data_IF_971105940547
#
_entry.id   IF_971105940547
#
_cell.length_a   1.000
_cell.length_b   1.000
_cell.length_c   1.000
_cell.angle_alpha   90.00
_cell.angle_beta   90.00
_cell.angle_gamma   90.00
#
_symmetry.space_group_name_H-M   'P 1'
#
loop_
_entity.id
_entity.type
_entity.pdbx_description
1 polymer ?
#
# COMPACT_ATOMS: atom_id res chain seq x y z
N UNK A 1 -23.21 3.57 -16.34
CA UNK A 1 -21.51 3.74 -16.19
C UNK A 1 -20.32 2.60 -16.60
N UNK A 2 -19.82 3.02 -17.81
CA UNK A 2 -18.52 2.43 -18.07
C UNK A 2 -17.32 2.45 -17.69
N UNK A 3 -16.83 1.50 -16.76
CA UNK A 3 -15.62 2.36 -15.98
C UNK A 3 -14.19 1.61 -16.65
N UNK A 4 -13.66 1.90 -16.90
CA UNK A 4 -12.00 1.29 -17.50
C UNK A 4 -10.71 1.88 -16.24
N UNK A 5 -10.62 0.28 -16.00
CA UNK A 5 -9.46 0.40 -14.84
C UNK A 5 -8.32 0.18 -15.20
N UNK A 6 -7.05 0.90 -15.10
CA UNK A 6 -5.66 0.92 -15.92
C UNK A 6 -4.76 0.77 -15.10
N UNK A 7 -4.08 -0.36 -14.56
CA UNK A 7 -2.90 -0.36 -14.06
C UNK A 7 -1.86 -1.64 -14.16
N UNK A 8 -0.50 -1.72 -13.76
CA UNK A 8 0.76 -2.49 -14.50
C UNK A 8 1.30 -2.87 -13.30
N UNK A 9 1.26 -2.91 -12.15
CA UNK A 9 2.01 -3.35 -11.42
C UNK A 9 0.98 -4.03 -9.68
N UNK A 10 1.49 -5.24 -9.11
CA UNK A 10 0.96 -5.55 -7.96
C UNK A 10 0.34 -4.94 -6.95
N UNK A 11 1.65 -3.13 -6.36
CA UNK A 11 0.29 -2.59 -5.63
C UNK A 11 -0.29 -1.78 -6.01
N UNK A 12 -0.55 -1.60 -7.09
CA UNK A 12 -1.40 -0.68 -7.98
C UNK A 12 -2.85 -1.61 -8.24
N UNK A 13 -2.74 -3.22 -8.41
CA UNK A 13 -3.97 -4.00 -8.51
C UNK A 13 -4.23 -4.63 -6.80
N UNK A 14 -3.28 -4.03 -6.08
CA UNK A 14 -3.76 -4.58 -4.11
C UNK A 14 -5.07 -3.35 -3.81
N UNK A 15 -4.83 -2.16 -4.61
CA UNK A 15 -5.04 -1.20 -3.86
C UNK A 15 -6.88 -0.83 -4.94
N UNK A 16 -6.60 -1.18 -5.97
CA UNK A 16 -7.44 -1.11 -6.91
C UNK A 16 -8.59 -2.01 -6.81
N UNK A 17 -8.28 -3.26 -6.40
CA UNK A 17 -9.62 -4.69 -6.61
C UNK A 17 -10.26 -4.56 -5.35
N UNK A 18 -10.39 -3.66 -4.31
CA UNK A 18 -11.53 -3.50 -3.21
C UNK A 18 -12.25 -2.58 -4.40
N UNK A 19 -11.95 -1.47 -4.87
CA UNK A 19 -12.61 -0.31 -5.94
C UNK A 19 -13.43 -1.14 -6.76
N UNK A 20 -12.80 -2.03 -7.69
CA UNK A 20 -13.07 -2.45 -8.52
C UNK A 20 -14.52 -3.76 -8.02
N UNK A 21 -14.07 -4.37 -6.99
CA UNK A 21 -15.13 -5.32 -6.06
C UNK A 21 -16.76 -4.47 -5.60
N UNK A 22 -16.31 -3.55 -5.18
CA UNK A 22 -17.17 -2.54 -4.32
C UNK A 22 -18.47 -2.08 -5.97
N UNK A 23 -17.72 -1.80 -7.28
CA UNK A 23 -18.13 -1.08 -8.08
C UNK A 23 -19.21 -2.24 -8.77
N UNK A 24 -17.99 -3.48 -9.09
CA UNK A 24 -18.87 -4.25 -9.95
C UNK A 24 -20.17 -5.17 -9.33
N UNK A 25 -20.26 -5.24 -7.88
CA UNK A 25 -21.29 -6.16 -7.38
C UNK A 25 -22.12 -4.60 -7.68
N UNK A 26 -22.54 -3.89 -8.28
CA UNK A 26 -23.89 -3.04 -8.50
C UNK A 26 -24.27 -2.57 -10.16
N UNK A 27 -25.58 -2.97 -10.56
CA UNK A 27 -25.91 -3.27 -11.51
C UNK A 27 -25.48 -1.59 -12.47
N UNK A 28 -25.68 -0.73 -12.29
CA UNK A 28 -25.42 0.50 -12.94
C UNK A 28 -23.70 0.89 -13.36
N UNK A 29 -22.77 -0.56 -12.74
CA UNK A 29 -21.46 -0.02 -12.88
C UNK A 29 -20.79 -1.24 -14.07
N UNK A 30 -20.41 -0.79 -15.08
CA UNK A 30 -19.88 -2.09 -15.83
C UNK A 30 -18.30 -2.07 -15.92
N UNK A 31 -17.47 -2.60 -15.16
CA UNK A 31 -15.87 -2.61 -14.49
C UNK A 31 -15.42 -3.18 -15.83
N UNK A 32 -14.53 -2.80 -16.53
CA UNK A 32 -13.12 -3.04 -17.36
C UNK A 32 -12.40 -3.18 -17.08
N UNK A 33 -11.29 -3.70 -17.21
CA UNK A 33 -9.84 -4.24 -16.22
C UNK A 33 -8.61 -3.83 -17.95
N UNK A 34 -7.64 -3.49 -17.66
CA UNK A 34 -6.73 -3.29 -18.79
C UNK A 34 -5.41 -3.41 -17.48
N UNK A 35 -4.46 -4.27 -18.02
CA UNK A 35 -3.26 -4.55 -17.50
C UNK A 35 -2.14 -4.46 -18.54
N UNK A 36 -1.48 -3.44 -17.99
CA UNK A 36 -0.18 -3.29 -18.79
C UNK A 36 1.02 -4.25 -19.30
N UNK A 37 0.74 -5.03 -18.11
CA UNK A 37 1.69 -6.26 -17.82
C UNK A 37 3.09 -6.34 -17.40
N UNK A 38 3.29 -5.16 -16.75
CA UNK A 38 4.69 -4.62 -15.87
C UNK A 38 5.17 -5.96 -14.92
N UNK A 39 4.17 -7.00 -14.88
CA UNK A 39 4.92 -7.91 -13.77
C UNK A 39 4.20 -8.81 -13.87
N UNK A 40 4.28 -10.01 -14.80
CA UNK A 40 3.63 -10.82 -15.02
C UNK A 40 3.16 -12.19 -13.98
N UNK A 41 4.17 -12.29 -13.23
CA UNK A 41 3.61 -13.47 -12.41
C UNK A 41 3.47 -12.67 -10.87
N UNK A 42 4.08 -11.86 -10.59
CA UNK A 42 2.99 -11.14 -9.20
C UNK A 42 1.89 -10.27 -9.23
N UNK A 43 1.54 -9.72 -10.73
CA UNK A 43 0.04 -9.23 -10.72
C UNK A 43 -0.84 -10.32 -10.76
N UNK A 44 -0.51 -11.38 -11.17
CA UNK A 44 -1.42 -12.66 -11.26
C UNK A 44 -2.08 -13.33 -10.16
N UNK A 45 -0.99 -13.43 -9.43
CA UNK A 45 -1.27 -14.08 -8.23
C UNK A 45 -2.38 -13.11 -7.28
N UNK A 46 -2.36 -11.31 -7.59
CA UNK A 46 -3.04 -10.64 -6.95
C UNK A 46 -4.49 -10.60 -7.48
N UNK A 47 -4.74 -10.81 -9.34
CA UNK A 47 -6.07 -10.85 -9.90
C UNK A 47 -6.62 -11.80 -9.53
N UNK A 48 -6.46 -13.41 -9.57
CA UNK A 48 -6.51 -14.46 -8.72
C UNK A 48 -6.81 -13.99 -7.49
N UNK A 49 -6.38 -13.86 -6.04
CA UNK A 49 -6.62 -13.78 -5.08
C UNK A 49 -7.83 -12.82 -4.79
N UNK A 50 -8.11 -11.79 -6.14
CA UNK A 50 -9.30 -10.90 -5.36
C UNK A 50 -10.49 -11.31 -7.08
N UNK A 51 -10.17 -12.70 -7.13
CA UNK A 51 -11.12 -13.11 -8.36
C UNK A 51 -11.51 -11.95 -9.78
N UNK A 52 -10.28 -10.82 -10.09
CA UNK A 52 -10.45 -10.36 -11.26
C UNK A 52 -9.93 -10.63 -12.63
N UNK A 53 -10.59 -10.19 -13.55
CA UNK A 53 -9.75 -11.06 -14.93
C UNK A 53 -10.07 -10.06 -15.81
N UNK A 54 -8.81 -9.17 -15.75
CA UNK A 54 -8.41 -8.22 -17.09
C UNK A 54 -8.87 -8.74 -18.79
N UNK A 55 -10.00 -7.75 -18.96
CA UNK A 55 -10.29 -7.84 -19.80
C UNK A 55 -9.11 -7.62 -21.33
N UNK A 56 -8.28 -6.66 -21.01
CA UNK A 56 -7.07 -6.57 -21.68
C UNK A 56 -5.62 -6.59 -21.56
N UNK A 57 -5.15 -7.11 -21.82
CA UNK A 57 -3.15 -7.25 -21.24
C UNK A 57 -2.50 -6.80 -22.49
N UNK A 58 -1.72 -5.65 -22.19
CA UNK A 58 -0.96 -5.21 -23.37
C UNK A 58 0.36 -5.55 -23.28
N UNK A 59 0.85 -6.39 -21.80
CA UNK A 59 2.29 -6.97 -22.45
C UNK A 59 3.27 -6.09 -22.89
N UNK A 60 3.18 -5.40 -22.33
CA UNK A 60 4.58 -3.84 -22.74
C UNK A 60 5.95 -4.11 -22.26
N UNK A 61 5.91 -5.23 -21.42
CA UNK A 61 7.19 -5.52 -20.46
C UNK A 61 8.45 -5.84 -21.80
N UNK A 62 9.58 -5.49 -21.64
CA UNK A 62 11.26 -6.02 -22.34
C UNK A 62 11.96 -5.92 -21.27
N UNK A 63 12.57 -6.76 -21.89
CA UNK A 63 14.27 -6.90 -20.93
C UNK A 63 14.96 -5.38 -21.02
N UNK A 64 15.09 -4.83 -20.25
CA UNK A 64 16.19 -3.81 -20.25
C UNK A 64 15.67 -2.23 -20.86
N UNK A 65 14.34 -2.66 -20.58
CA UNK A 65 13.13 -1.26 -21.06
C UNK A 65 13.66 0.05 -20.63
N UNK A 66 13.39 0.95 -21.19
CA UNK A 66 14.21 2.22 -20.50
C UNK A 66 12.55 2.89 -20.42
N UNK A 67 12.08 3.84 -19.75
CA UNK A 67 11.04 4.55 -19.33
C UNK A 67 10.42 5.64 -20.23
N UNK A 68 11.25 6.08 -21.39
CA UNK A 68 11.04 6.49 -22.55
C UNK A 68 9.72 5.16 -23.54
N UNK A 69 10.58 4.25 -23.90
CA UNK A 69 9.81 2.59 -24.53
C UNK A 69 8.45 2.73 -23.11
N UNK A 70 8.21 2.62 -21.76
CA UNK A 70 7.33 2.28 -21.21
C UNK A 70 5.95 3.30 -21.03
N UNK A 71 6.63 4.62 -21.59
CA UNK A 71 5.73 5.09 -21.27
C UNK A 71 4.93 5.56 -22.65
N UNK A 72 5.58 5.52 -23.78
CA UNK A 72 4.93 5.11 -25.32
C UNK A 72 4.25 3.89 -25.66
N UNK A 73 4.40 2.96 -24.78
CA UNK A 73 3.91 1.55 -25.10
C UNK A 73 2.46 1.38 -24.10
N UNK A 74 2.54 2.22 -23.24
CA UNK A 74 1.40 1.83 -22.41
C UNK A 74 0.55 3.50 -22.46
N UNK A 75 1.01 4.48 -23.18
CA UNK A 75 -0.29 5.64 -23.69
C UNK A 75 -0.44 4.80 -25.14
N UNK A 76 0.28 4.32 -26.42
CA UNK A 76 -0.41 3.90 -27.80
C UNK A 76 -1.34 2.71 -27.25
N UNK A 77 -1.17 1.63 -25.98
CA UNK A 77 -1.57 0.67 -25.89
C UNK A 77 -2.90 0.93 -24.82
N UNK A 78 -2.61 1.67 -24.34
CA UNK A 78 -4.73 2.69 -23.59
C UNK A 78 -4.98 3.46 -24.90
N UNK A 79 -4.57 3.86 -25.60
CA UNK A 79 -4.90 4.65 -26.74
C UNK A 79 -6.16 3.61 -27.57
N UNK A 80 -5.59 2.54 -27.86
CA UNK A 80 -6.36 1.45 -28.87
C UNK A 80 -7.28 1.20 -28.08
N UNK A 81 -7.60 1.05 -27.11
CA UNK A 81 -8.20 0.28 -25.79
C UNK A 81 -9.70 1.71 -25.86
N UNK A 82 -9.61 2.63 -25.85
CA UNK A 82 -10.58 3.83 -25.53
C UNK A 82 -10.87 4.44 -26.73
N UNK A 83 -10.08 4.07 -27.53
CA UNK A 83 -10.70 4.44 -29.50
C UNK A 83 -11.27 3.70 -29.55
N UNK A 84 -11.69 2.14 -29.02
CA UNK A 84 -12.67 1.30 -29.73
C UNK A 84 -13.50 0.71 -28.40
N UNK A 85 -13.58 0.88 -27.41
CA UNK A 85 -14.68 0.89 -25.81
C UNK A 85 -15.27 2.23 -25.36
N UNK A 86 -14.30 3.75 -25.47
CA UNK A 86 -15.03 4.59 -25.10
C UNK A 86 -15.85 4.79 -23.70
N UNK A 87 -14.64 4.37 -22.59
CA UNK A 87 -15.62 4.49 -21.09
C UNK A 87 -16.00 5.78 -20.87
N UNK A 88 -16.90 5.51 -19.83
CA UNK A 88 -17.71 7.40 -19.66
C UNK A 88 -16.85 7.50 -18.84
N UNK A 89 -15.43 6.95 -17.88
CA UNK A 89 -14.37 7.55 -16.84
C UNK A 89 -13.23 6.42 -17.41
N UNK A 90 -11.80 6.81 -16.98
CA UNK A 90 -10.77 6.28 -16.51
C UNK A 90 -10.20 6.23 -15.02
N UNK A 91 -10.32 5.22 -14.50
CA UNK A 91 -9.81 5.29 -13.09
C UNK A 91 -8.59 4.49 -13.09
N UNK A 92 -7.51 5.64 -12.57
CA UNK A 92 -6.42 4.98 -12.04
C UNK A 92 -5.59 5.26 -11.02
N UNK A 93 -4.39 4.72 -10.25
CA UNK A 93 -3.99 4.16 -8.87
C UNK A 93 -3.11 4.24 -8.69
N UNK A 94 -2.42 5.72 -7.86
CA UNK A 94 -0.97 6.27 -7.12
C UNK A 94 0.02 6.79 -8.75
N UNK A 95 1.09 6.55 -9.04
CA UNK A 95 1.89 7.27 -9.59
C UNK A 95 2.77 6.44 -10.90
N UNK A 96 2.75 5.75 -10.65
CA UNK A 96 3.59 4.67 -11.98
C UNK A 96 3.54 5.22 -13.30
N UNK A 97 4.68 5.07 -13.81
CA UNK A 97 4.32 5.27 -15.73
C UNK A 97 3.26 4.66 -15.98
N UNK A 98 2.70 3.79 -15.89
CA UNK A 98 0.74 3.12 -16.57
C UNK A 98 0.07 4.22 -16.20
N UNK A 99 0.14 5.05 -14.51
CA UNK A 99 -1.26 5.59 -14.26
C UNK A 99 -0.95 7.35 -15.00
N UNK A 100 0.47 7.68 -15.36
CA UNK A 100 0.65 8.86 -15.87
C UNK A 100 -0.21 8.33 -17.65
N UNK A 101 0.56 7.50 -18.36
CA UNK A 101 -0.09 7.26 -19.76
C UNK A 101 -1.42 6.72 -20.10
N UNK A 102 -1.99 6.35 -19.26
CA UNK A 102 -3.34 5.81 -18.78
C UNK A 102 -4.43 7.38 -19.14
N UNK A 103 -3.88 8.04 -17.68
CA UNK A 103 -4.60 9.24 -17.53
C UNK A 103 -4.34 10.59 -18.82
N UNK A 104 -3.19 10.35 -19.24
CA UNK A 104 -2.71 11.42 -20.29
C UNK A 104 -3.79 10.72 -21.82
N UNK A 105 -3.65 9.26 -21.75
CA UNK A 105 -3.95 9.08 -23.01
C UNK A 105 -6.18 9.55 -22.55
N UNK A 106 -6.55 9.03 -21.50
CA UNK A 106 -7.79 9.81 -21.31
C UNK A 106 -8.31 10.79 -21.42
N UNK A 107 -7.11 11.86 -21.00
CA UNK A 107 -7.22 13.28 -21.36
C UNK A 107 -7.33 13.21 -22.93
N UNK A 108 -6.68 13.08 -23.78
CA UNK A 108 -6.63 13.01 -25.40
C UNK A 108 -8.04 12.78 -25.60
N UNK A 109 -8.39 11.48 -25.39
CA UNK A 109 -10.34 11.07 -26.12
C UNK A 109 -11.21 12.14 -25.40
N UNK A 110 -10.70 13.25 -24.69
CA UNK A 110 -11.49 13.84 -23.42
C UNK A 110 -12.63 12.99 -22.04
N UNK A 111 -12.34 12.07 -22.10
CA UNK A 111 -12.65 11.10 -21.35
C UNK A 111 -12.17 11.48 -19.81
N UNK A 112 -12.76 11.32 -18.74
CA UNK A 112 -12.97 12.22 -17.39
C UNK A 112 -11.71 10.90 -16.84
N UNK A 113 -10.94 11.29 -15.89
CA UNK A 113 -10.07 10.55 -14.93
C UNK A 113 -10.19 10.63 -13.50
N UNK A 114 -10.58 9.59 -13.17
CA UNK A 114 -10.67 8.97 -11.74
C UNK A 114 -9.13 8.58 -11.41
N UNK A 115 -8.56 9.48 -10.05
CA UNK A 115 -6.83 9.15 -9.52
C UNK A 115 -7.25 8.79 -8.06
N UNK A 116 -7.08 7.57 -8.04
CA UNK A 116 -6.86 6.87 -6.65
C UNK A 116 -5.41 6.79 -5.90
N UNK A 117 -5.66 7.41 -4.54
CA UNK A 117 -4.60 7.79 -3.73
C UNK A 117 -3.47 8.83 -4.37
N UNK A 118 -4.51 9.98 -4.62
CA UNK A 118 -4.04 11.03 -5.17
C UNK A 118 -3.42 12.26 -4.23
N UNK A 119 -2.99 12.82 -4.38
CA UNK A 119 -1.90 13.92 -3.54
C UNK A 119 -1.23 13.68 -2.60
N UNK A 120 -0.18 12.23 -2.72
CA UNK A 120 1.27 11.91 -2.19
C UNK A 120 2.29 13.07 -2.87
N UNK A 121 3.09 13.57 -1.96
CA UNK A 121 4.28 14.65 -2.20
C UNK A 121 5.60 14.87 -1.41
N UNK A 122 6.78 14.41 -1.73
CA UNK A 122 8.00 14.99 -1.44
C UNK A 122 8.19 15.85 -1.30
N UNK A 123 8.11 16.45 -2.46
CA UNK A 123 8.30 17.38 -2.79
C UNK A 123 9.88 18.09 -3.42
N UNK A 124 10.48 16.79 -3.83
CA UNK A 124 11.38 16.34 -5.01
C UNK A 124 11.53 15.67 -5.86
N UNK A 125 11.57 16.18 -6.85
CA UNK A 125 10.90 15.60 -8.00
C UNK A 125 12.00 14.83 -8.59
N UNK A 126 13.31 14.34 -7.73
CA UNK A 126 13.94 13.46 -8.36
C UNK A 126 14.01 12.38 -6.82
N UNK A 127 12.88 12.08 -5.98
CA UNK A 127 12.47 11.32 -4.85
C UNK A 127 11.58 11.48 -4.62
N UNK A 128 10.76 9.82 -4.91
CA UNK A 128 10.84 8.95 -5.43
C UNK A 128 10.90 9.51 -6.81
N UNK A 129 11.90 9.09 -8.19
CA UNK A 129 12.09 8.89 -9.57
C UNK A 129 11.46 7.91 -10.00
N UNK A 130 10.61 7.92 -11.55
CA UNK A 130 9.87 8.94 -11.78
C UNK A 130 8.86 9.63 -11.10
N UNK A 131 8.43 8.47 -9.79
CA UNK A 131 6.92 8.84 -9.47
C UNK A 131 6.53 9.88 -8.62
N UNK A 132 6.98 10.85 -8.29
CA UNK A 132 7.31 12.21 -8.17
C UNK A 132 6.58 12.79 -8.91
N UNK A 133 6.81 12.87 -10.25
CA UNK A 133 7.02 13.75 -11.36
C UNK A 133 5.35 13.24 -12.09
N UNK A 134 5.00 11.70 -11.92
CA UNK A 134 3.69 11.49 -12.50
C UNK A 134 2.94 11.63 -11.73
N UNK A 135 2.70 11.24 -10.15
CA UNK A 135 1.44 11.88 -9.65
C UNK A 135 0.88 13.78 -9.94
N UNK A 136 2.38 14.38 -10.15
CA UNK A 136 1.75 15.89 -10.30
C UNK A 136 1.17 15.81 -11.90
N UNK A 137 1.57 15.43 -12.85
CA UNK A 137 1.31 15.25 -14.00
C UNK A 137 -0.04 14.61 -13.91
N UNK A 138 -0.36 13.67 -13.57
CA UNK A 138 -1.78 12.80 -13.33
C UNK A 138 -3.00 13.84 -12.35
N UNK A 139 -2.10 14.58 -11.54
CA UNK A 139 -3.33 15.85 -10.78
C UNK A 139 -3.67 16.61 -11.75
N UNK A 140 -3.28 17.39 -12.44
CA UNK A 140 -3.25 18.04 -13.59
C UNK A 140 -4.36 17.75 -14.57
N UNK A 141 -4.51 16.34 -14.83
CA UNK A 141 -5.26 16.14 -15.93
C UNK A 141 -6.19 15.16 -15.59
N UNK A 142 -6.23 14.54 -14.35
CA UNK A 142 -7.95 14.02 -13.44
C UNK A 142 -8.44 15.06 -13.13
N UNK A 143 -9.57 15.18 -13.21
CA UNK A 143 -10.99 15.74 -12.68
C UNK A 143 -11.58 15.31 -11.05
N UNK A 144 -11.56 14.59 -11.06
CA UNK A 144 -12.14 13.54 -9.85
C UNK A 144 -10.51 12.84 -8.73
N UNK A 145 -10.24 13.44 -7.58
CA UNK A 145 -8.80 12.90 -7.21
C UNK A 145 -9.49 12.48 -5.29
N UNK A 146 -9.20 10.96 -5.07
CA UNK A 146 -8.92 10.19 -3.82
C UNK A 146 -8.01 10.61 -3.43
N UNK A 147 -7.64 11.50 -1.99
CA UNK A 147 -7.13 11.71 -1.39
C UNK A 147 -7.06 10.34 -0.30
N UNK A 148 -5.79 10.01 0.31
CA UNK A 148 -6.25 8.77 1.34
C UNK A 148 -5.46 9.57 2.30
N UNK A 149 -5.48 11.24 2.40
CA UNK A 149 -4.99 11.83 3.50
C UNK A 149 -5.49 12.72 3.50
N UNK A 150 -5.63 13.66 4.76
CA UNK A 150 -6.33 15.11 4.79
C UNK A 150 -4.86 15.88 4.50
N UNK A 151 -3.80 15.56 4.66
CA UNK A 151 -2.23 16.25 4.30
C UNK A 151 -2.60 15.55 2.44
N UNK A 152 -2.42 15.02 2.07
CA UNK A 152 -2.55 14.78 0.63
C UNK A 152 -3.49 15.23 -0.11
N UNK A 153 -5.30 16.01 0.87
CA UNK A 153 -5.80 16.65 0.25
C UNK A 153 -5.27 18.26 -0.09
N UNK A 154 -4.68 18.52 1.31
CA UNK A 154 -3.76 19.62 1.30
C UNK A 154 -2.65 19.75 0.04
N UNK A 155 -2.16 18.83 -0.17
CA UNK A 155 -1.28 19.01 -1.81
C UNK A 155 -1.79 19.85 -2.61
N UNK A 156 -3.33 19.06 -2.83
CA UNK A 156 -3.90 18.71 -3.78
C UNK A 156 -4.73 20.11 -3.89
N UNK A 157 -5.15 21.24 -2.92
CA UNK A 157 -5.03 22.28 -2.88
C UNK A 157 -4.21 23.50 -2.92
N UNK A 158 -3.12 23.08 -2.79
CA UNK A 158 -2.03 24.37 -3.42
C UNK A 158 -1.54 23.59 -4.28
N UNK A 159 -1.98 23.18 -5.20
CA UNK A 159 -1.73 23.08 -6.86
C UNK A 159 -2.82 23.33 -7.62
N UNK A 160 -3.87 24.29 -6.90
CA UNK A 160 -5.13 24.93 -7.45
C UNK A 160 -5.85 23.52 -7.73
N UNK A 161 -6.35 22.17 -7.18
CA UNK A 161 -7.27 21.32 -7.87
C UNK A 161 -8.32 22.35 -7.13
N UNK A 162 -9.67 21.86 -7.76
CA UNK A 162 -11.06 22.36 -6.74
C UNK A 162 -11.21 21.52 -5.39
N UNK A 163 -12.12 22.22 -4.74
CA UNK A 163 -12.54 21.70 -3.11
C UNK A 163 -13.29 20.47 -3.56
N UNK A 164 -13.96 20.31 -4.60
CA UNK A 164 -15.39 19.64 -5.28
C UNK A 164 -14.63 18.51 -5.95
N UNK A 165 -13.82 18.45 -6.59
CA UNK A 165 -13.01 17.81 -7.05
C UNK A 165 -12.15 16.83 -6.22
N UNK A 166 -11.91 16.97 -4.73
CA UNK A 166 -11.41 16.08 -4.00
C UNK A 166 -12.16 15.42 -2.75
N UNK A 167 -12.46 13.98 -2.49
CA UNK A 167 -12.57 13.46 -1.47
C UNK A 167 -11.39 12.82 -0.66
N UNK A 168 -12.02 13.08 0.64
CA UNK A 168 -10.29 12.29 1.35
C UNK A 168 -11.18 10.87 1.77
N UNK A 169 -10.88 9.54 1.16
CA UNK A 169 -11.03 8.39 1.18
C UNK A 169 -10.43 7.30 2.41
N UNK A 170 -9.67 8.23 2.78
CA UNK A 170 -8.17 7.30 2.87
C UNK A 170 -7.64 6.12 2.00
N UNK A 171 -6.70 5.51 2.51
CA UNK A 171 -5.92 4.57 1.28
C UNK A 171 -7.09 3.10 1.27
N UNK A 172 -7.22 2.73 0.50
CA UNK A 172 -7.71 1.75 -0.54
C UNK A 172 -6.79 0.35 -0.32
N UNK A 173 -5.96 0.59 -0.17
CA UNK A 173 -4.44 -0.74 0.34
C UNK A 173 -5.38 -1.00 1.97
N UNK A 174 -5.65 -0.53 2.72
CA UNK A 174 -6.25 -0.67 3.85
C UNK A 174 -7.83 -1.82 3.73
N UNK A 175 -8.62 -1.05 3.07
CA UNK A 175 -9.60 -2.43 2.49
C UNK A 175 -9.03 -3.46 1.94
N UNK A 176 -7.79 -3.49 1.42
CA UNK A 176 -7.27 -4.48 0.74
C UNK A 176 -6.88 -5.92 1.24
N UNK A 177 -6.20 -4.78 3.17
CA UNK A 177 -5.59 -5.19 3.95
C UNK A 177 -6.77 -6.14 4.87
N UNK A 178 -7.47 -5.27 5.43
CA UNK A 178 -8.25 -6.07 5.97
C UNK A 178 -9.50 -6.89 5.26
N UNK A 179 -9.75 -7.00 3.90
CA UNK A 179 -10.44 -8.22 3.59
C UNK A 179 -9.46 -9.26 2.78
N UNK A 180 -8.39 -9.26 2.95
CA UNK A 180 -7.51 -10.24 3.27
C UNK A 180 -7.37 -10.78 4.64
N UNK A 181 -7.28 -10.21 5.54
CA UNK A 181 -6.94 -10.54 6.85
C UNK A 181 -8.68 -11.45 7.31
N UNK A 182 -9.32 -11.14 6.78
CA UNK A 182 -10.92 -11.83 7.15
C UNK A 182 -10.85 -12.78 6.25
N UNK A 183 -10.18 -13.18 5.78
CA UNK A 183 -10.26 -14.09 4.41
C UNK A 183 -9.22 -15.26 5.30
N UNK A 184 -8.20 -14.89 6.01
CA UNK A 184 -7.15 -15.80 6.78
C UNK A 184 -7.37 -15.79 7.81
N UNK A 185 -8.89 -15.20 8.53
CA UNK A 185 -9.39 -15.73 9.67
C UNK A 185 -10.38 -17.02 9.55
N UNK A 186 -11.13 -17.11 8.37
CA UNK A 186 -11.44 -17.86 7.98
C UNK A 186 -10.40 -19.84 7.71
N UNK A 187 -11.05 -20.89 7.93
CA UNK A 187 -10.32 -22.14 8.21
C UNK A 187 -10.19 -22.49 6.40
N UNK A 188 -9.10 -22.82 6.05
CA UNK A 188 -9.22 -23.19 4.79
C UNK A 188 -7.17 -22.98 3.53
N UNK A 189 -6.90 -23.12 2.70
CA UNK A 189 -5.94 -23.43 1.80
C UNK A 189 -4.84 -22.46 2.21
N UNK A 190 -5.63 -21.16 2.12
CA UNK A 190 -5.22 -20.01 1.96
C UNK A 190 -4.70 -19.83 3.37
N UNK A 191 -4.95 -19.32 4.37
CA UNK A 191 -4.75 -20.10 5.85
C UNK A 191 -3.68 -21.16 5.80
N UNK A 192 -4.01 -22.01 5.91
CA UNK A 192 -3.02 -23.17 6.33
C UNK A 192 -1.22 -23.07 5.33
N UNK A 193 -1.48 -22.39 4.16
CA UNK A 193 -0.36 -21.80 3.50
C UNK A 193 0.22 -21.01 3.95
N UNK A 194 -0.23 -20.08 4.24
CA UNK A 194 0.38 -18.78 4.83
C UNK A 194 1.18 -19.21 6.12
N UNK A 195 0.47 -20.12 7.46
CA UNK A 195 1.03 -20.67 8.32
C UNK A 195 2.10 -20.88 8.27
N UNK A 196 2.08 -21.82 7.10
CA UNK A 196 3.58 -22.79 7.18
C UNK A 196 4.79 -22.25 6.88
N UNK A 197 4.50 -20.46 6.55
CA UNK A 197 5.74 -19.56 6.32
C UNK A 197 6.53 -19.91 7.67
N UNK A 198 5.99 -19.85 8.98
CA UNK A 198 6.45 -19.58 10.36
C UNK A 198 6.30 -21.30 10.81
N UNK A 199 7.77 -21.77 10.57
CA UNK A 199 7.78 -23.61 11.22
C UNK A 199 7.43 -23.23 12.49
N UNK A 200 7.32 -24.55 13.13
CA UNK A 200 6.55 -24.51 14.78
C UNK A 200 7.26 -23.62 16.39
N UNK A 201 8.69 -23.49 15.45
CA UNK A 201 9.93 -23.00 16.24
C UNK A 201 9.56 -21.41 16.39
N UNK A 202 8.98 -20.99 15.46
CA UNK A 202 8.88 -19.51 15.15
C UNK A 202 7.33 -19.56 15.24
N UNK A 203 6.71 -19.91 15.21
CA UNK A 203 4.86 -20.30 15.43
C UNK A 203 4.79 -20.00 16.82
N UNK A 204 5.76 -20.54 17.64
CA UNK A 204 5.82 -20.42 19.26
C UNK A 204 6.26 -19.62 20.11
N UNK A 205 6.88 -19.02 19.70
CA UNK A 205 7.34 -17.09 19.58
C UNK A 205 6.31 -16.54 19.94
N UNK A 206 6.24 -15.65 21.05
CA UNK A 206 5.20 -14.25 21.65
C UNK A 206 5.16 -13.44 20.43
N UNK A 207 7.09 -12.84 20.58
CA UNK A 207 7.72 -11.78 19.86
C UNK A 207 8.33 -12.40 18.84
N UNK A 208 7.58 -12.28 17.44
CA UNK A 208 8.45 -12.27 16.10
C UNK A 208 8.59 -10.95 15.60
N UNK A 209 9.65 -10.42 15.26
CA UNK A 209 9.72 -9.58 14.56
C UNK A 209 9.63 -9.71 12.91
N UNK A 210 8.84 -8.59 12.14
CA UNK A 210 8.85 -8.99 11.04
C UNK A 210 9.93 -7.86 10.48
N UNK A 211 10.80 -8.38 9.56
CA UNK A 211 11.76 -7.72 9.11
C UNK A 211 11.75 -7.50 7.35
N UNK A 212 11.52 -6.47 6.50
CA UNK A 212 11.37 -6.13 5.03
C UNK A 212 12.46 -4.97 4.46
N UNK A 213 13.57 -5.17 3.64
CA UNK A 213 14.52 -4.18 3.36
C UNK A 213 14.92 -4.88 2.03
N UNK A 214 14.38 -3.92 0.96
CA UNK A 214 14.99 -4.23 -0.29
C UNK A 214 15.12 -2.87 -1.60
N UNK A 215 15.36 -1.91 -1.04
CA UNK A 215 15.25 -0.31 -1.24
C UNK A 215 16.84 -0.40 -1.47
N UNK A 216 17.04 0.28 -2.78
CA UNK A 216 18.06 0.58 -3.37
C UNK A 216 18.99 1.42 -2.73
N UNK A 217 18.38 2.59 -1.66
CA UNK A 217 19.28 3.51 -0.98
C UNK A 217 20.22 3.52 0.23
N UNK A 218 19.57 1.34 0.27
CA UNK A 218 20.42 0.98 1.61
C UNK A 218 21.70 0.07 1.34
N UNK A 219 21.68 0.29 -0.37
CA UNK A 219 23.33 -0.76 -0.57
C UNK A 219 24.13 -0.40 -0.44
N UNK A 220 24.52 0.87 0.08
CA UNK A 220 25.73 1.65 0.55
C UNK A 220 26.05 1.20 1.86
N UNK A 221 26.16 -0.08 2.42
CA UNK A 221 26.16 -0.54 3.49
C UNK A 221 25.06 -0.07 4.48
N UNK A 222 24.13 0.58 4.34
CA UNK A 222 22.77 0.55 5.24
C UNK A 222 22.35 -0.70 5.27
N UNK A 223 22.07 -1.66 4.82
CA UNK A 223 21.07 -2.81 4.86
C UNK A 223 22.09 -3.78 5.65
N UNK A 224 23.23 -3.50 5.51
CA UNK A 224 24.23 -4.70 5.97
C UNK A 224 24.35 -3.64 7.62
N UNK A 225 24.41 -3.09 8.26
CA UNK A 225 24.29 -1.97 9.55
C UNK A 225 22.57 -2.81 9.92
N UNK A 226 21.85 -2.36 9.06
CA UNK A 226 20.75 -3.19 9.79
C UNK A 226 20.63 -4.29 10.12
N UNK A 227 21.15 -5.30 9.14
CA UNK A 227 21.53 -6.73 9.22
C UNK A 227 22.14 -6.96 10.95
N UNK A 228 23.35 -6.03 11.27
CA UNK A 228 24.41 -6.09 12.14
C UNK A 228 23.40 -6.14 13.68
N UNK A 229 22.55 -5.12 13.38
CA UNK A 229 21.10 -4.82 14.69
C UNK A 229 20.13 -5.73 14.66
N UNK A 230 19.92 -6.15 13.93
CA UNK A 230 19.20 -7.58 14.07
C UNK A 230 19.43 -8.69 14.48
N UNK A 231 20.98 -9.21 14.11
CA UNK A 231 22.03 -10.04 14.99
C UNK A 231 22.47 -9.93 16.36
N UNK A 232 22.13 -8.89 16.08
CA UNK A 232 22.73 -8.78 18.14
C UNK A 232 21.03 -8.78 18.72
N UNK A 233 20.07 -8.30 17.85
CA UNK A 233 18.42 -8.53 19.07
C UNK A 233 18.15 -9.62 19.05
N UNK A 234 18.71 -10.66 17.86
CA UNK A 234 18.39 -12.06 17.50
C UNK A 234 19.21 -13.01 18.77
N UNK A 235 20.05 -12.38 19.59
CA UNK A 235 20.70 -12.93 21.15
C UNK A 235 19.86 -13.39 21.80
N UNK A 236 18.76 -12.78 21.67
CA UNK A 236 17.62 -13.12 23.12
C UNK A 236 16.67 -14.02 22.84
N UNK A 237 16.42 -14.82 23.73
CA UNK A 237 15.82 -16.16 23.71
C UNK A 237 14.23 -15.61 23.41
N UNK A 238 14.01 -14.46 23.55
CA UNK A 238 12.58 -14.55 23.77
C UNK A 238 12.01 -14.12 22.50
N UNK A 239 12.78 -13.87 21.28
CA UNK A 239 12.85 -13.02 20.04
C UNK A 239 12.81 -14.16 19.32
N UNK A 240 11.80 -14.18 17.98
CA UNK A 240 12.40 -14.55 16.72
C UNK A 240 12.28 -13.18 15.48
N UNK A 241 12.84 -13.48 14.26
CA UNK A 241 12.78 -12.60 13.51
C UNK A 241 12.49 -13.25 11.82
N UNK A 242 11.61 -12.77 11.26
CA UNK A 242 11.41 -13.47 10.27
C UNK A 242 11.67 -12.39 8.84
N UNK A 243 12.52 -13.10 8.09
CA UNK A 243 12.82 -12.22 7.16
C UNK A 243 12.85 -12.92 5.57
N UNK A 244 11.21 -12.58 5.05
CA UNK A 244 11.65 -12.33 3.36
C UNK A 244 12.37 -11.33 2.90
N UNK A 245 13.26 -12.41 2.11
CA UNK A 245 14.54 -11.77 1.49
C UNK A 245 14.46 -11.60 0.12
N UNK A 246 14.41 -10.11 -0.55
CA UNK A 246 14.33 -9.79 -1.99
C UNK A 246 15.74 -10.97 -2.40
N UNK A 247 15.52 -11.21 -3.84
CA UNK A 247 15.92 -12.20 -4.38
C UNK A 247 17.91 -11.20 -4.80
N UNK A 248 17.71 -9.97 -5.43
CA UNK A 248 18.94 -9.06 -5.39
C UNK A 248 19.94 -9.61 -4.62
N UNK A 249 21.35 -9.84 -5.09
CA UNK A 249 22.67 -10.52 -4.49
C UNK A 249 22.99 -9.42 -3.67
N UNK A 250 22.88 -8.08 -3.46
CA UNK A 250 22.91 -7.24 -2.47
C UNK A 250 22.35 -7.36 -1.47
N UNK A 251 20.94 -7.93 -1.29
CA UNK A 251 19.84 -7.62 -0.31
C UNK A 251 20.62 -9.46 0.58
N UNK A 252 20.79 -10.08 -0.44
CA UNK A 252 21.25 -11.76 0.06
C UNK A 252 22.95 -11.53 1.10
N UNK A 253 23.75 -11.08 0.32
CA UNK A 253 24.96 -10.63 1.16
C UNK A 253 24.60 -10.09 2.50
N UNK A 254 23.82 -8.79 2.28
CA UNK A 254 23.84 -8.49 3.60
C UNK A 254 23.00 -8.80 4.74
N UNK A 255 22.53 -10.26 4.11
CA UNK A 255 21.84 -11.24 5.55
C UNK A 255 22.79 -11.95 5.82
N UNK A 256 24.22 -12.37 5.61
CA UNK A 256 25.35 -13.16 5.78
C UNK A 256 25.25 -13.16 7.55
N UNK A 257 25.28 -12.32 8.66
CA UNK A 257 25.30 -11.63 9.76
C UNK A 257 23.89 -12.85 10.69
N UNK A 258 22.81 -12.91 9.70
CA UNK A 258 21.51 -13.26 9.93
C UNK A 258 21.32 -15.16 9.77
N UNK A 259 22.27 -15.75 9.10
CA UNK A 259 22.52 -17.09 8.58
C UNK A 259 23.11 -17.45 9.93
N UNK A 260 23.85 -17.21 10.87
CA UNK A 260 24.56 -17.94 12.39
C UNK A 260 23.60 -18.26 13.33
N UNK A 261 21.90 -17.45 13.09
CA UNK A 261 20.85 -17.20 14.08
C UNK A 261 20.12 -18.28 14.50
N UNK A 262 20.14 -19.18 15.12
CA UNK A 262 18.80 -20.30 15.06
C UNK A 262 17.13 -19.60 15.41
N UNK A 263 17.20 -18.12 15.69
CA UNK A 263 15.96 -17.66 16.14
C UNK A 263 15.87 -16.95 14.54
N UNK A 264 16.72 -16.74 13.71
CA UNK A 264 16.41 -15.70 12.63
C UNK A 264 15.97 -17.01 11.11
N UNK A 265 14.79 -16.76 10.92
CA UNK A 265 14.38 -17.36 9.49
C UNK A 265 14.33 -16.33 8.23
N UNK A 266 14.77 -16.70 7.39
CA UNK A 266 15.77 -16.20 6.44
C UNK A 266 14.19 -17.13 5.31
N UNK A 267 13.26 -16.25 4.52
CA UNK A 267 12.41 -16.95 3.51
C UNK A 267 12.61 -16.43 2.24
N UNK A 268 11.83 -17.11 1.11
CA UNK A 268 11.97 -16.63 -0.08
C UNK A 268 11.11 -15.48 -0.37
N UNK A 269 10.64 -14.93 -0.96
CA UNK A 269 9.89 -13.40 -1.07
C UNK A 269 8.52 -14.02 -0.97
N UNK A 270 7.29 -13.80 -0.01
CA UNK A 270 6.05 -13.79 0.50
C UNK A 270 5.14 -13.12 -0.68
N UNK A 271 3.99 -14.32 -0.98
CA UNK A 271 3.01 -13.87 -1.27
C UNK A 271 2.29 -12.53 -0.72
N UNK A 272 0.95 -11.91 -1.00
CA UNK A 272 0.56 -10.72 -0.46
C UNK A 272 -0.40 -11.27 0.88
N UNK A 273 -1.24 -12.74 0.82
CA UNK A 273 -1.64 -13.30 2.26
C UNK A 273 -0.97 -13.42 3.09
N UNK A 274 0.59 -13.95 2.47
CA UNK A 274 1.53 -14.62 3.56
C UNK A 274 1.98 -13.42 3.84
N UNK A 275 2.01 -12.22 3.33
CA UNK A 275 2.64 -10.94 4.33
C UNK A 275 1.94 -10.39 5.17
N UNK A 276 0.66 -10.53 4.98
CA UNK A 276 -0.13 -9.76 5.80
C UNK A 276 -0.89 -10.94 7.04
N UNK A 277 -0.39 -12.04 6.81
CA UNK A 277 -0.21 -12.90 7.87
C UNK A 277 1.11 -12.36 8.87
N UNK A 278 1.90 -12.75 8.23
CA UNK A 278 3.34 -12.00 8.84
C UNK A 278 3.16 -10.75 9.83
N UNK A 279 2.92 -9.09 9.11
CA UNK A 279 2.12 -8.69 9.59
C UNK A 279 0.98 -8.52 10.63
N UNK A 280 0.24 -9.47 10.57
CA UNK A 280 -0.61 -9.44 11.93
C UNK A 280 0.07 -10.42 13.22
N UNK A 281 0.70 -11.27 12.44
CA UNK A 281 1.42 -12.15 13.57
C UNK A 281 2.31 -11.86 14.32
N UNK A 282 3.12 -10.80 13.63
CA UNK A 282 3.98 -10.21 14.46
C UNK A 282 3.83 -9.60 15.33
N UNK A 283 5.25 -8.96 16.51
CA UNK A 283 5.41 -8.45 17.64
C UNK A 283 5.53 -6.40 16.96
N UNK A 284 6.42 -6.13 16.56
CA UNK A 284 6.95 -5.06 15.79
C UNK A 284 7.15 -5.54 14.26
N UNK A 285 7.17 -4.39 13.43
CA UNK A 285 7.30 -4.01 11.96
C UNK A 285 8.80 -3.45 11.96
N UNK A 286 10.12 -3.85 11.43
CA UNK A 286 11.04 -2.95 10.29
C UNK A 286 11.09 -3.15 9.14
N UNK A 287 11.32 -2.06 8.59
CA UNK A 287 10.67 -1.80 7.44
C UNK A 287 11.30 -0.56 6.76
N UNK A 288 11.39 -0.75 4.92
CA UNK A 288 11.83 0.16 4.46
C UNK A 288 11.20 1.10 3.47
N UNK A 289 9.73 -0.30 3.38
CA UNK A 289 8.63 -0.09 2.53
C UNK A 289 7.92 0.88 3.17
N UNK A 290 7.14 1.65 2.28
CA UNK A 290 5.98 2.59 2.32
C UNK A 290 4.30 1.97 2.71
N UNK A 291 4.57 0.79 2.09
CA UNK A 291 2.98 -0.10 1.98
C UNK A 291 2.60 -0.12 3.50
N UNK A 292 4.02 -1.01 4.16
CA UNK A 292 3.97 -1.70 5.43
C UNK A 292 3.87 -0.39 6.44
N UNK A 293 4.53 0.53 6.22
CA UNK A 293 4.17 1.82 6.81
C UNK A 293 2.59 1.77 7.43
N UNK A 294 1.77 2.00 6.23
CA UNK A 294 0.13 2.22 6.09
C UNK A 294 0.06 0.70 6.57
N UNK A 295 -0.01 -0.42 5.95
CA UNK A 295 -0.50 -1.23 6.56
C UNK A 295 -0.20 -1.94 8.12
N UNK A 296 0.74 -1.85 8.55
CA UNK A 296 0.78 -2.57 9.74
C UNK A 296 0.29 -1.89 11.27
N UNK A 297 0.46 -0.92 11.02
CA UNK A 297 -0.43 0.04 11.98
C UNK A 297 -2.43 -0.50 12.34
N UNK A 298 -2.73 -1.01 11.17
CA UNK A 298 -4.17 -1.20 11.24
C UNK A 298 -4.11 -2.81 11.88
N UNK A 299 -3.27 -3.37 12.51
CA UNK A 299 -2.89 -4.46 13.06
C UNK A 299 -2.23 -4.21 14.89
N UNK A 300 -2.61 -2.90 15.17
CA UNK A 300 -1.87 -2.42 15.74
C UNK A 300 0.47 -2.46 16.42
N UNK A 301 0.28 -2.75 14.99
CA UNK A 301 2.10 -3.09 15.17
C UNK A 301 2.82 -1.70 15.30
N UNK A 302 3.47 -1.78 16.29
CA UNK A 302 4.40 -0.80 16.07
C UNK A 302 5.44 -0.75 14.29
N UNK A 303 6.20 -0.19 14.04
CA UNK A 303 6.56 0.43 12.69
C UNK A 303 8.12 0.96 12.71
N UNK A 304 9.26 0.61 12.59
CA UNK A 304 10.61 1.00 12.82
C UNK A 304 11.24 0.99 11.04
N UNK A 305 11.61 2.70 10.81
CA UNK A 305 11.17 2.54 9.39
C UNK A 305 12.97 2.74 9.32
N UNK A 306 13.51 2.11 8.53
CA UNK A 306 15.04 2.32 8.11
C UNK A 306 15.75 3.13 6.79
N UNK A 307 14.90 4.13 6.53
CA UNK A 307 14.48 4.95 5.67
C UNK A 307 15.09 6.85 6.69
N UNK A 308 16.13 7.50 5.95
CA UNK A 308 16.33 9.12 6.40
C UNK A 308 14.57 9.75 6.38
N UNK A 309 14.15 9.30 5.27
CA UNK A 309 13.05 9.95 5.04
C UNK A 309 12.03 9.56 4.39
N UNK A 310 10.26 9.53 5.02
CA UNK A 310 9.36 8.95 4.72
C UNK A 310 8.34 9.96 3.53
N UNK A 311 7.85 9.81 2.49
CA UNK A 311 6.46 10.19 1.87
C UNK A 311 5.32 9.95 2.82
N UNK A 312 5.66 9.29 4.32
CA UNK A 312 3.77 8.86 4.97
C UNK A 312 4.64 9.80 6.47
N UNK A 313 4.39 11.13 6.56
CA UNK A 313 4.76 11.71 7.77
C UNK A 313 3.56 11.36 8.91
N UNK A 314 2.23 11.00 7.95
CA UNK A 314 1.34 10.87 8.83
C UNK A 314 1.60 10.03 9.93
N UNK A 315 2.15 8.36 9.65
CA UNK A 315 2.64 7.91 10.51
C UNK A 315 3.64 8.20 11.66
N UNK A 316 4.59 9.00 11.52
CA UNK A 316 5.35 9.20 12.57
C UNK A 316 4.73 10.15 13.53
N UNK A 317 3.78 11.21 12.85
CA UNK A 317 2.98 12.05 13.55
C UNK A 317 1.88 11.68 14.53
N UNK A 318 1.58 10.71 14.40
CA UNK A 318 0.51 10.04 14.92
C UNK A 318 1.52 8.84 15.83
N UNK A 319 2.49 8.76 15.76
CA UNK A 319 3.15 7.77 16.78
C UNK A 319 3.22 6.43 16.36
N UNK A 320 2.78 6.21 15.23
CA UNK A 320 2.85 4.18 14.73
C UNK A 320 4.08 4.25 14.58
N UNK A 321 4.66 4.85 13.87
CA UNK A 321 6.09 4.63 13.49
C UNK A 321 7.04 5.21 13.54
N UNK A 322 8.27 5.03 13.30
CA UNK A 322 9.42 5.93 14.30
C UNK A 322 10.45 5.88 13.10
N UNK A 323 11.31 6.61 12.58
CA UNK A 323 12.42 7.32 11.30
C UNK A 323 13.81 6.75 12.50
N UNK A 324 14.07 5.57 12.25
CA UNK A 324 15.37 5.36 12.48
C UNK A 324 16.94 5.18 12.01
N UNK A 325 16.33 5.31 10.36
CA UNK A 325 17.80 5.34 9.52
C UNK A 325 18.22 3.63 9.27
N UNK A 326 19.32 3.57 9.22
CA UNK A 326 20.13 2.93 8.76
C UNK A 326 21.22 2.80 9.59
N UNK A 327 21.24 3.62 11.25
CA UNK A 327 22.18 3.66 11.81
C UNK A 327 22.00 2.39 12.63
N UNK A 328 22.95 1.01 13.01
CA UNK A 328 23.06 -0.05 13.73
C UNK A 328 22.47 0.27 15.15
N UNK A 329 23.13 1.36 15.93
CA UNK A 329 23.17 1.09 17.44
C UNK A 329 21.36 1.78 17.38
N UNK A 330 21.51 3.50 16.55
CA UNK A 330 19.93 3.34 16.75
C UNK A 330 18.88 2.64 16.62
N UNK A 331 19.29 2.07 15.15
CA UNK A 331 17.94 0.43 15.17
C UNK A 331 17.79 -0.07 16.57
N UNK A 332 18.39 -0.45 17.14
CA UNK A 332 19.04 -2.03 18.33
C UNK A 332 18.74 -1.39 19.45
N UNK A 333 18.91 0.00 19.78
CA UNK A 333 18.25 1.00 21.12
C UNK A 333 16.53 1.23 20.85
N UNK A 334 16.11 1.08 19.80
CA UNK A 334 14.79 1.40 19.32
C UNK A 334 14.13 -0.18 19.58
N UNK A 335 14.46 -1.33 18.91
CA UNK A 335 14.17 -2.25 19.11
C UNK A 335 13.97 -2.81 20.53
N UNK A 336 15.07 -2.57 21.30
CA UNK A 336 15.14 -3.22 22.23
C UNK A 336 13.99 -1.94 23.57
N UNK A 337 13.88 -0.79 23.28
CA UNK A 337 12.88 -0.39 23.66
C UNK A 337 11.34 -0.73 23.48
N UNK A 338 11.10 -1.18 22.55
CA UNK A 338 9.49 -1.56 22.43
C UNK A 338 9.97 -3.42 23.03
N UNK A 339 10.87 -3.97 22.94
CA UNK A 339 10.72 -5.63 24.01
C UNK A 339 10.86 -5.22 25.50
N UNK A 340 11.49 -4.39 25.94
CA UNK A 340 11.38 -4.14 27.41
C UNK A 340 10.61 -3.26 28.05
N UNK A 341 10.05 -2.10 27.49
CA UNK A 341 8.86 -0.94 27.64
C UNK A 341 7.81 -1.22 26.89
N UNK A 342 6.83 -1.96 28.11
CA UNK A 342 5.45 -2.02 27.72
C UNK A 342 4.69 -0.95 27.16
N UNK A 343 5.01 0.21 27.97
CA UNK A 343 4.31 1.86 27.45
C UNK A 343 4.96 2.17 26.11
N UNK A 344 6.51 2.00 25.82
CA UNK A 344 6.74 2.45 24.54
C UNK A 344 5.95 1.37 23.41
N UNK A 345 5.84 0.89 23.90
CA UNK A 345 4.94 -0.15 22.84
C UNK A 345 3.40 -0.21 22.97
N UNK A 346 2.67 0.76 23.93
CA UNK A 346 1.54 0.77 23.95
C UNK A 346 1.41 1.82 23.32
N UNK A 347 2.33 3.06 23.14
CA UNK A 347 2.11 4.18 22.41
C UNK A 347 1.88 4.12 21.53
N UNK A 348 2.86 3.44 20.40
CA UNK A 348 2.94 2.72 19.08
C UNK A 348 1.93 2.22 18.41
N UNK A 349 0.98 1.19 19.33
CA UNK A 349 -0.42 0.25 19.23
C UNK A 349 -1.35 0.83 18.95
N UNK A 350 -1.74 1.58 19.89
CA UNK A 350 -3.12 1.94 20.60
C UNK A 350 -3.84 3.27 19.89
N UNK A 351 -3.14 3.54 18.61
CA UNK A 351 -3.89 4.64 17.86
C UNK A 351 -4.40 4.10 16.64
N UNK A 352 -5.83 5.08 16.32
CA UNK A 352 -6.18 4.60 15.09
C UNK A 352 -5.53 5.02 13.61
N UNK A 353 -5.18 3.99 12.88
CA UNK A 353 -4.74 3.76 11.79
C UNK A 353 -5.33 5.27 10.71
N UNK A 354 -3.66 6.59 10.64
CA UNK A 354 -4.27 7.53 9.81
C UNK A 354 -4.60 7.25 8.49
N UNK A 355 -4.11 6.47 7.78
CA UNK A 355 -4.08 6.07 6.49
C UNK A 355 -5.67 5.27 6.03
N UNK A 356 -6.40 5.17 6.95
CA UNK A 356 -7.63 4.42 6.46
C UNK A 356 -8.70 3.79 7.76
N UNK A 357 -9.86 3.07 7.46
CA UNK A 357 -10.37 2.42 8.26
C UNK A 357 -11.52 1.51 7.42
N UNK A 358 -10.71 1.03 6.60
CA UNK A 358 -11.05 0.16 5.25
C UNK A 358 -12.18 0.21 4.39
N UNK A 359 -12.89 1.51 4.70
CA UNK A 359 -14.43 1.61 4.08
C UNK A 359 -13.69 3.11 2.72
N UNK A 360 -12.12 3.09 2.35
CA UNK A 360 -11.96 3.52 1.44
C UNK A 360 -13.01 3.54 -0.11
N UNK A 361 -12.83 2.17 -0.41
CA UNK A 361 -13.78 1.76 -1.70
C UNK A 361 -14.56 1.92 -1.78
N UNK A 362 -15.42 1.81 -0.38
CA UNK A 362 -17.38 2.90 -0.53
C UNK A 362 -17.71 3.81 -0.69
N UNK A 363 -16.48 4.51 0.03
CA UNK A 363 -16.41 6.57 -0.51
C UNK A 363 -16.49 6.36 -1.51
N UNK A 364 -15.53 5.82 -2.33
CA UNK A 364 -15.23 6.00 -3.76
C UNK A 364 -16.34 5.48 -5.03
N UNK A 365 -17.11 4.34 -4.26
CA UNK A 365 -17.84 3.77 -5.22
C UNK A 365 -19.54 5.06 -4.63
N UNK A 366 -19.04 5.63 -3.92
CA UNK A 366 -20.81 6.63 -3.65
C UNK A 366 -20.53 7.91 -4.10
N UNK A 367 -19.40 8.31 -3.99
CA UNK A 367 -18.75 9.58 -5.10
C UNK A 367 -19.11 9.81 -6.33
N UNK A 368 -18.75 8.30 -6.91
CA UNK A 368 -19.27 8.20 -8.31
C UNK A 368 -20.30 7.70 -8.91
N UNK A 369 -21.25 7.11 -7.70
CA UNK A 369 -22.66 7.02 -8.21
C UNK A 369 -23.41 8.46 -7.98
N UNK A 370 -22.79 9.55 -6.79
CA UNK A 370 -23.54 10.44 -6.70
C UNK A 370 -23.09 11.73 -8.20
N UNK A 371 -22.10 11.11 -8.90
CA UNK A 371 -21.91 11.97 -10.13
C UNK A 371 -22.70 11.55 -11.20
N UNK A 372 -23.21 10.12 -10.91
CA UNK A 372 -23.85 9.42 -12.23
C UNK A 372 -25.29 9.77 -11.73
N UNK A 373 -25.97 10.03 -10.54
CA UNK A 373 -27.39 10.49 -10.32
C UNK A 373 -27.44 11.70 -10.44
N UNK A 374 -26.61 13.11 -10.22
CA UNK A 374 -26.67 14.05 -9.90
C UNK A 374 -26.92 14.70 -8.27
N UNK A 375 -27.39 13.59 -7.70
CA UNK A 375 -27.33 13.57 -6.40
C UNK A 375 -26.21 13.59 -5.54
N UNK A 376 -26.13 14.92 -4.82
CA UNK A 376 -25.19 14.69 -3.80
C UNK A 376 -25.04 14.00 -2.71
N UNK A 377 -25.34 12.83 -2.67
CA UNK A 377 -25.06 12.21 -1.50
C UNK A 377 -23.79 12.74 -0.92
N UNK A 378 -24.16 12.97 0.34
CA UNK A 378 -22.90 13.83 1.17
C UNK A 378 -21.97 12.13 1.56
N UNK A 379 -21.28 11.91 0.77
CA UNK A 379 -20.17 11.07 1.65
C UNK A 379 -19.28 11.55 2.01
N UNK A 380 -19.54 11.04 3.65
CA UNK A 380 -18.62 11.78 4.65
C UNK A 380 -17.25 11.42 4.69
N UNK A 381 -16.12 12.45 4.51
CA UNK A 381 -14.87 12.07 4.43
C UNK A 381 -14.28 11.36 5.07
N UNK A 382 -13.20 10.54 4.96
CA UNK A 382 -11.93 9.58 5.73
C UNK A 382 -11.56 11.04 6.98
N UNK A 383 -12.10 11.04 8.19
CA UNK A 383 -11.15 11.71 9.61
C UNK A 383 -10.06 10.94 9.24
N UNK A 384 -9.15 11.16 10.20
CA UNK A 384 -7.81 10.65 10.89
C UNK A 384 -8.40 10.79 12.15
N UNK A 385 -8.46 10.27 13.39
CA UNK A 385 -8.55 10.59 14.54
C UNK A 385 -7.19 10.87 15.07
N UNK A 386 -7.51 12.40 15.68
CA UNK A 386 -6.19 12.80 16.48
C UNK A 386 -6.02 11.98 18.10
N UNK A 387 -4.49 11.46 18.47
CA UNK A 387 -4.58 10.86 19.04
C UNK A 387 -4.95 11.75 20.47
N UNK A 388 -5.94 10.46 20.69
CA UNK A 388 -6.68 11.82 22.01
C UNK A 388 -6.16 11.29 23.50
N UNK A 389 -5.55 11.96 23.65
CA UNK A 389 -5.18 11.98 25.45
C UNK A 389 -6.73 11.28 26.07
N UNK A 390 -6.56 9.94 26.43
CA UNK A 390 -7.55 9.43 27.76
C UNK A 390 -8.82 9.40 27.10
N UNK A 391 -9.39 8.63 26.32
CA UNK A 391 -10.56 8.02 26.75
C UNK A 391 -11.15 6.30 26.71
N UNK A 392 -11.61 6.03 26.96
CA UNK A 392 -12.04 4.53 27.06
C UNK A 392 -13.51 4.41 26.80
N UNK A 393 -13.96 3.89 25.80
CA UNK A 393 -14.81 3.23 25.04
C UNK A 393 -15.26 3.35 23.72
N UNK A 394 -15.39 2.65 22.86
CA UNK A 394 -16.10 2.29 21.37
C UNK A 394 -17.18 3.02 21.52
N UNK A 395 -17.98 3.96 20.38
CA UNK A 395 -19.29 3.88 20.12
C UNK A 395 -20.01 2.98 19.75
N UNK A 396 -21.18 2.38 20.23
CA UNK A 396 -21.70 1.44 19.49
C UNK A 396 -22.28 1.87 18.22
N UNK A 397 -21.96 1.26 17.17
CA UNK A 397 -22.90 1.44 15.31
C UNK A 397 -24.04 1.20 15.57
N UNK A 398 -24.74 1.99 15.93
CA UNK A 398 -26.64 1.98 15.25
C UNK A 398 -27.03 3.01 14.08
N UNK A 399 -27.08 2.85 12.89
CA UNK A 399 -27.74 3.44 12.00
C UNK A 399 -28.12 2.63 10.52
N UNK A 400 -29.26 2.15 11.11
CA UNK A 400 -29.64 2.00 9.18
C UNK A 400 -29.68 2.59 8.15
N UNK A 401 -29.39 2.11 7.36
CA UNK A 401 -29.30 3.24 6.03
C UNK A 401 -30.48 2.46 5.50
N UNK A 402 -31.55 3.66 5.10
CA UNK A 402 -32.89 3.59 4.66
C UNK A 402 -32.79 4.52 3.29
N UNK A 403 -33.05 4.01 1.94
CA UNK A 403 -33.14 5.04 0.85
C UNK A 403 -32.09 4.52 -0.08
#
# INVERSE_FOLDING_TARGET
MKLLFVFGTRPEAIKLAPVVRELSARANFHCKLCVTGQHRELLAQVLDLFGLQPDWNLQIMRPDQDLAYLTGAALSGVDGILSSYRPDRVIVQGDTTTTFAAALSAFYHRIPVAHVEAGLRTDNIYAPWPEEVNRRLVSQVADLHFAPTARARSNLLREGVGRDQILVTGNTGIDALLWVSALLDQPGELRARAEKILDERFAAHKRVILMTGHRRESFDGGLARICQAMARIALRRDVAIVFPVHPNPNVRRATEPLHRQNNVLLVEPVDYPELVYLQKRCYFVVTDSGGIQEEAPSFGKPVLVTRDTTERPEAMEHGLAKLVGTDERRLFDEMQALLDDPQAYRRMSRVANPFGDGHASRRIAAKLIGSETGCVSQVRPFIARSPIEGETNPPKDSGDLKC
#
